data_IF_845644564838
#
_entry.id   IF_845644564838
#
_cell.length_a   1.000
_cell.length_b   1.000
_cell.length_c   1.000
_cell.angle_alpha   90.00
_cell.angle_beta   90.00
_cell.angle_gamma   90.00
#
_symmetry.space_group_name_H-M   'P 1'
#
loop_
_entity.id
_entity.type
_entity.pdbx_description
1 polymer ?
#
# COMPACT_ATOMS: atom_id res chain seq x y z
N UNK A 1 -11.99 -13.25 -9.79
CA UNK A 1 -10.76 -13.29 -8.04
C UNK A 1 -10.43 -12.00 -8.76
N UNK A 2 -10.97 -11.30 -7.56
CA UNK A 2 -10.78 -9.54 -6.90
C UNK A 2 -9.79 -9.77 -6.09
N UNK A 3 -8.80 -8.70 -6.28
CA UNK A 3 -7.07 -9.09 -5.99
C UNK A 3 -7.30 -7.81 -5.11
N UNK A 4 -7.11 -7.43 -3.47
CA UNK A 4 -6.74 -6.34 -2.97
C UNK A 4 -5.05 -5.86 -3.02
N UNK A 5 -5.01 -4.86 -4.14
CA UNK A 5 -3.54 -4.15 -4.14
C UNK A 5 -2.98 -3.63 -2.85
N UNK A 6 -2.02 -3.94 -1.47
CA UNK A 6 -1.41 -3.09 -1.16
C UNK A 6 -0.11 -2.47 -1.06
N UNK A 7 0.67 -1.09 -1.53
CA UNK A 7 1.50 -0.86 -2.01
C UNK A 7 2.43 -0.86 -0.72
N UNK A 8 3.79 -1.43 -1.01
CA UNK A 8 5.15 -1.31 -0.37
C UNK A 8 6.09 -0.57 -1.03
N UNK A 9 5.45 0.63 -0.92
CA UNK A 9 6.27 2.09 -1.44
C UNK A 9 5.69 2.96 -0.20
N UNK A 10 7.39 3.56 -0.14
CA UNK A 10 7.43 4.79 0.64
C UNK A 10 6.94 6.04 0.26
N UNK A 11 7.13 6.01 -0.84
CA UNK A 11 6.45 7.40 -1.59
C UNK A 11 5.17 7.59 -2.16
N UNK A 12 4.40 6.49 -2.78
CA UNK A 12 3.47 6.53 -3.32
C UNK A 12 2.51 6.36 -2.29
N UNK A 13 2.64 6.09 -0.82
CA UNK A 13 1.56 6.53 0.12
C UNK A 13 0.85 8.07 0.38
N UNK A 14 2.07 9.13 -0.54
CA UNK A 14 1.56 10.38 -0.16
C UNK A 14 0.62 10.91 -0.93
N UNK A 15 -0.23 11.52 -0.64
CA UNK A 15 -1.47 11.96 -1.63
C UNK A 15 -0.61 12.70 -2.53
N UNK A 16 0.31 13.95 -2.56
CA UNK A 16 0.94 14.92 -3.11
C UNK A 16 1.66 14.68 -3.94
N UNK A 17 2.27 13.50 -3.87
CA UNK A 17 3.25 12.85 -4.77
C UNK A 17 3.07 11.96 -5.79
N UNK A 18 2.01 11.81 -6.62
CA UNK A 18 1.62 11.52 -7.56
C UNK A 18 2.07 11.41 -8.71
N UNK A 19 2.71 12.18 -9.05
CA UNK A 19 3.53 12.50 -10.38
C UNK A 19 5.13 11.78 -9.94
N UNK A 20 5.86 12.76 -9.19
CA UNK A 20 6.89 12.42 -8.19
C UNK A 20 7.38 10.85 -8.08
N UNK A 21 6.55 10.18 -7.47
CA UNK A 21 6.47 8.94 -7.31
C UNK A 21 5.77 7.90 -8.52
N UNK A 22 5.84 8.31 -9.59
CA UNK A 22 4.96 7.32 -10.49
C UNK A 22 4.06 6.43 -10.65
N UNK A 23 2.91 7.04 -9.35
CA UNK A 23 1.78 6.56 -8.76
C UNK A 23 0.75 7.09 -10.13
N UNK A 24 0.14 5.61 -10.41
CA UNK A 24 -0.43 5.06 -11.76
C UNK A 24 -1.83 6.53 -11.56
N UNK A 25 -2.53 6.47 -12.43
CA UNK A 25 -3.66 7.55 -12.80
C UNK A 25 -4.86 6.43 -12.36
N UNK A 26 -6.24 6.70 -12.00
CA UNK A 26 -7.22 6.24 -11.78
C UNK A 26 -7.39 5.53 -12.79
N UNK A 27 -7.19 5.85 -14.17
CA UNK A 27 -7.35 4.74 -15.65
C UNK A 27 -6.23 3.96 -15.59
N UNK A 28 -5.31 3.70 -15.04
CA UNK A 28 -4.36 2.64 -14.92
C UNK A 28 -4.77 1.20 -13.83
N UNK A 29 -5.07 2.32 -13.01
CA UNK A 29 -5.15 1.42 -11.80
C UNK A 29 -6.71 0.12 -12.17
N UNK A 30 -6.93 0.68 -13.12
CA UNK A 30 -8.50 -0.37 -13.98
C UNK A 30 -9.51 -0.23 -12.24
N UNK A 31 -10.22 -1.59 -12.93
CA UNK A 31 -11.62 -2.36 -11.80
C UNK A 31 -10.38 -2.38 -10.31
N UNK A 32 -9.14 -2.34 -10.29
CA UNK A 32 -8.94 -2.98 -8.99
C UNK A 32 -8.73 -2.62 -7.77
N UNK A 33 -9.26 -2.27 -6.66
CA UNK A 33 -8.70 -2.03 -5.38
C UNK A 33 -7.17 -2.14 -4.73
N UNK A 34 -6.78 -0.01 -5.20
CA UNK A 34 -5.33 -0.23 -4.78
C UNK A 34 -5.81 0.29 -3.18
N UNK A 35 -4.87 -0.48 -2.34
CA UNK A 35 -4.91 0.25 -0.81
C UNK A 35 -3.38 0.75 -0.45
N UNK A 36 -3.31 1.99 0.53
CA UNK A 36 -2.18 2.40 1.52
C UNK A 36 -1.66 3.68 -0.35
N UNK A 37 -2.78 3.56 -0.88
CA UNK A 37 -2.10 4.89 -2.32
C UNK A 37 -3.01 6.24 -2.09
N UNK A 38 -1.94 7.20 -1.68
CA UNK A 38 -2.46 8.84 -1.70
C UNK A 38 -3.31 8.81 -0.45
N UNK A 39 -2.44 7.86 0.66
CA UNK A 39 -3.89 8.18 2.18
C UNK A 39 -3.27 8.79 3.30
N UNK A 40 -2.27 9.20 2.80
CA UNK A 40 -1.05 9.95 3.60
C UNK A 40 -0.84 11.47 2.88
N UNK A 41 -0.64 12.65 4.20
CA UNK A 41 -0.56 13.87 3.85
C UNK A 41 1.09 13.85 3.95
N UNK A 42 1.94 14.56 2.32
CA UNK A 42 3.18 15.07 2.61
C UNK A 42 3.81 15.76 3.82
N UNK A 43 3.19 16.13 4.20
CA UNK A 43 3.20 16.67 5.76
C UNK A 43 3.23 15.77 6.79
N UNK A 44 3.21 14.67 6.79
CA UNK A 44 3.00 13.59 8.09
C UNK A 44 4.11 12.70 7.35
N UNK A 45 5.15 12.56 8.43
CA UNK A 45 6.09 11.48 8.51
C UNK A 45 5.50 9.74 8.38
N UNK A 46 5.49 8.96 7.87
CA UNK A 46 4.98 7.43 7.84
C UNK A 46 5.73 6.67 7.57
N UNK A 47 6.20 6.13 9.07
CA UNK A 47 7.57 5.09 9.32
C UNK A 47 6.52 3.96 8.82
N UNK A 48 7.78 2.72 8.56
CA UNK A 48 8.02 1.11 8.07
C UNK A 48 6.76 0.81 9.44
N UNK A 49 6.69 1.16 10.57
CA UNK A 49 6.08 0.77 11.63
C UNK A 49 4.29 1.25 11.13
N UNK A 50 4.25 2.43 10.71
CA UNK A 50 3.00 2.81 10.64
C UNK A 50 2.22 2.46 9.02
N UNK A 51 2.96 2.41 8.55
CA UNK A 51 2.66 1.51 7.02
C UNK A 51 2.46 -0.01 7.23
N UNK A 52 3.51 -1.56 8.47
CA UNK A 52 3.02 -2.40 8.84
C UNK A 52 1.66 -2.46 9.51
N UNK A 53 1.72 -1.81 10.21
CA UNK A 53 -0.06 -1.78 11.11
C UNK A 53 -1.09 -1.19 10.29
N UNK A 54 -1.06 -0.42 8.66
CA UNK A 54 -1.87 -0.29 7.80
C UNK A 54 -1.91 -1.44 6.95
N UNK A 55 -1.07 -1.96 6.57
CA UNK A 55 -1.16 -3.31 5.67
C UNK A 55 -1.36 -4.43 6.54
N UNK A 56 -1.30 -4.33 7.22
CA UNK A 56 -2.00 -5.33 7.92
C UNK A 56 -3.51 -5.75 8.10
N UNK A 57 -3.97 -4.83 8.25
CA UNK A 57 -5.34 -3.89 8.77
C UNK A 57 -5.99 -3.97 6.89
N UNK A 58 -5.58 -3.74 6.50
CA UNK A 58 -6.11 -3.96 4.64
C UNK A 58 -5.90 -5.80 4.21
N UNK A 59 -4.82 -6.45 4.86
CA UNK A 59 -4.61 -7.81 4.31
C UNK A 59 -5.62 -8.33 5.44
N UNK A 60 -6.14 -8.16 6.42
CA UNK A 60 -7.10 -8.48 7.48
C UNK A 60 -8.10 -8.49 6.68
N UNK A 61 -8.80 -7.13 6.48
CA UNK A 61 -9.92 -6.70 6.15
C UNK A 61 -10.41 -7.52 3.75
N UNK A 62 -9.17 -7.34 3.44
CA UNK A 62 -9.31 -8.57 2.09
C UNK A 62 -9.43 -10.02 2.56
N UNK A 63 -8.98 -10.66 3.34
CA UNK A 63 -9.32 -11.99 3.80
C UNK A 63 -10.83 -11.99 4.27
N UNK A 64 -10.90 -11.00 5.24
CA UNK A 64 -12.23 -11.15 5.69
C UNK A 64 -13.91 -11.03 4.24
N UNK A 65 -13.19 -10.64 3.37
CA UNK A 65 -14.29 -10.19 2.10
C UNK A 65 -13.90 -11.47 0.92
N UNK A 66 -13.24 -12.63 1.43
CA UNK A 66 -12.74 -13.35 0.51
C UNK A 66 -12.01 -13.03 -0.55
N UNK A 67 -11.32 -12.04 -0.27
CA UNK A 67 -10.06 -11.39 -1.58
C UNK A 67 -9.07 -12.51 -1.33
N UNK A 68 -7.99 -12.05 -2.36
CA UNK A 68 -6.37 -12.52 -2.06
C UNK A 68 -5.89 -10.63 -1.88
N UNK A 69 -5.36 -10.90 -0.25
CA UNK A 69 -4.17 -9.49 -1.09
C UNK A 69 -2.89 -9.83 -2.03
N UNK A 70 -2.88 -8.73 -2.32
CA UNK A 70 -1.54 -8.67 -3.56
C UNK A 70 -0.66 -7.96 -2.71
N UNK A 71 0.77 -7.84 -2.35
CA UNK A 71 1.17 -7.11 -1.88
C UNK A 71 2.04 -6.29 -3.17
N UNK A 72 2.16 -5.33 -4.02
CA UNK A 72 3.04 -4.80 -4.48
C UNK A 72 4.04 -3.31 -4.09
N UNK A 73 5.52 -3.88 -4.56
CA UNK A 73 6.33 -2.74 -4.24
C UNK A 73 8.17 -2.95 -4.34
N UNK A 74 8.80 -2.42 -3.83
CA UNK A 74 9.94 -2.22 -4.16
C UNK A 74 11.12 -2.10 -3.05
N UNK A 75 10.58 -1.26 -1.58
CA UNK A 75 10.72 -1.16 -0.44
C UNK A 75 10.99 -2.38 0.28
N UNK A 76 12.30 -3.04 -0.30
CA UNK A 76 12.54 -4.16 0.93
C UNK A 76 12.69 -4.22 2.51
N UNK A 77 12.94 -2.81 2.95
CA UNK A 77 12.30 -2.89 4.41
C UNK A 77 10.98 -3.23 4.65
N UNK A 78 10.05 -2.54 3.51
CA UNK A 78 8.50 -3.28 4.53
C UNK A 78 8.47 -4.81 3.82
N UNK A 79 8.83 -5.01 2.74
CA UNK A 79 8.56 -6.78 2.97
C UNK A 79 9.02 -7.41 4.05
N UNK A 80 10.31 -7.26 4.30
CA UNK A 80 11.19 -7.59 5.88
C UNK A 80 10.39 -7.75 6.96
N UNK A 81 10.12 -6.56 7.15
CA UNK A 81 8.86 -5.80 8.38
C UNK A 81 8.13 -6.60 8.37
N UNK A 82 7.08 -6.78 7.42
CA UNK A 82 6.22 -7.73 6.97
C UNK A 82 5.92 -9.19 7.53
N UNK A 83 6.94 -9.47 6.62
CA UNK A 83 7.41 -11.37 6.83
C UNK A 83 8.05 -11.77 8.60
N UNK A 84 8.99 -10.59 8.83
CA UNK A 84 10.49 -10.89 9.91
C UNK A 84 9.63 -10.12 10.90
N UNK A 85 8.77 -9.29 11.07
CA UNK A 85 8.60 -8.64 11.91
C UNK A 85 9.96 -7.34 11.96
N UNK A 86 9.92 -5.96 12.85
CA UNK A 86 10.63 -5.18 12.97
C UNK A 86 11.85 -5.37 13.82
#
# INVERSE_FOLDING_TARGET
MSAAVGRADSMQVYRDLQILSARPTAAEMGPVPHRLYGTVDAAENFSVGRWLSAATAEITEAWRENRLPVLVGGTGLYFKALTEGM
#
